data_IF_839259454139
#
_entry.id   IF_839259454139
#
_cell.length_a   1.000
_cell.length_b   1.000
_cell.length_c   1.000
_cell.angle_alpha   90.00
_cell.angle_beta   90.00
_cell.angle_gamma   90.00
#
_symmetry.space_group_name_H-M   'P 1'
#
loop_
_entity.id
_entity.type
_entity.pdbx_description
1 polymer ?
#
# COMPACT_ATOMS: atom_id res chain seq x y z
N UNK A 1 -29.93 -11.41 1.99
CA UNK A 1 -28.16 -11.46 1.71
C UNK A 1 -28.30 -10.03 1.69
N UNK A 2 -27.23 -8.84 2.34
CA UNK A 2 -28.10 -7.39 2.28
C UNK A 2 -26.43 -6.98 1.53
N UNK A 3 -27.15 -6.54 -0.24
CA UNK A 3 -26.16 -5.73 -1.09
C UNK A 3 -25.89 -4.61 -0.72
N UNK A 4 -24.86 -4.17 -0.35
CA UNK A 4 -24.10 -2.69 0.09
C UNK A 4 -23.28 -2.18 -0.35
N UNK A 5 -23.58 -1.14 -1.14
CA UNK A 5 -22.69 -0.46 -2.55
C UNK A 5 -21.31 -0.05 -1.92
N UNK A 6 -20.00 0.30 -2.70
CA UNK A 6 -18.68 0.51 -2.50
C UNK A 6 -19.23 1.76 -1.39
N UNK A 7 -18.57 1.04 -0.32
CA UNK A 7 -17.94 2.58 0.70
C UNK A 7 -17.15 3.39 -0.27
N UNK A 8 -17.45 4.50 0.14
CA UNK A 8 -16.87 5.92 -0.78
C UNK A 8 -15.27 5.81 -0.11
N UNK A 9 -15.12 5.81 1.09
CA UNK A 9 -13.76 5.70 1.35
C UNK A 9 -12.56 4.10 1.00
N UNK A 10 -13.51 3.24 0.27
CA UNK A 10 -12.75 2.14 -0.16
C UNK A 10 -11.75 2.66 -1.06
N UNK A 11 -10.76 1.96 -1.08
CA UNK A 11 -9.78 2.51 -2.25
C UNK A 11 -9.39 1.39 -3.08
N UNK A 12 -10.23 0.65 -3.61
CA UNK A 12 -10.25 -0.65 -4.21
C UNK A 12 -11.23 -0.29 -5.90
N UNK A 13 -10.14 -0.36 -7.04
CA UNK A 13 -10.28 0.11 -8.64
C UNK A 13 -10.10 -0.75 -9.24
N UNK A 14 -10.60 -0.73 -10.46
CA UNK A 14 -10.42 -1.68 -11.45
C UNK A 14 -8.59 -1.50 -11.68
N UNK A 15 -7.76 -2.82 -11.95
CA UNK A 15 -6.30 -3.18 -11.50
C UNK A 15 -5.70 -3.13 -10.80
N UNK A 16 -6.48 -3.05 -9.27
CA UNK A 16 -5.85 -3.23 -8.04
C UNK A 16 -5.79 -5.06 -7.94
N UNK A 17 -4.67 -4.56 -6.94
CA UNK A 17 -4.61 -6.47 -6.88
C UNK A 17 -5.59 -6.32 -5.14
N UNK A 18 -5.75 -7.32 -5.44
CA UNK A 18 -7.02 -7.18 -4.17
C UNK A 18 -6.80 -9.72 -3.69
N UNK A 19 -7.55 -9.65 -1.89
CA UNK A 19 -7.19 -10.78 -1.87
C UNK A 19 -8.98 -10.75 -1.59
N UNK A 20 -9.25 -12.28 -1.71
CA UNK A 20 -10.70 -13.21 -1.35
C UNK A 20 -10.35 -13.60 -0.17
N UNK A 21 -10.58 -13.45 0.73
CA UNK A 21 -10.22 -14.08 2.32
C UNK A 21 -10.17 -15.47 2.12
N UNK A 22 -11.84 -15.41 2.06
CA UNK A 22 -12.61 -17.07 2.30
C UNK A 22 -12.29 -17.94 1.50
N UNK A 23 -12.08 -17.90 0.53
CA UNK A 23 -11.05 -18.59 -0.87
C UNK A 23 -9.63 -18.78 -0.77
N UNK A 24 -9.03 -18.10 0.32
CA UNK A 24 -7.36 -17.83 -0.17
C UNK A 24 -6.96 -17.26 -1.24
N UNK A 25 -7.74 -16.79 -2.04
CA UNK A 25 -7.40 -16.40 -3.72
C UNK A 25 -7.30 -15.42 -3.55
N UNK A 26 -5.86 -14.71 -4.48
CA UNK A 26 -5.34 -13.00 -4.54
C UNK A 26 -5.89 -12.99 -6.39
N UNK A 27 -6.30 -11.89 -6.94
CA UNK A 27 -6.36 -11.81 -8.09
C UNK A 27 -6.33 -9.88 -8.23
N UNK A 28 -6.82 -9.75 -9.29
CA UNK A 28 -6.83 -8.36 -9.72
C UNK A 28 -8.30 -7.94 -10.30
N UNK A 29 -8.67 -6.57 -10.09
CA UNK A 29 -10.20 -6.13 -10.05
C UNK A 29 -10.30 -5.98 -11.33
N UNK A 30 -11.04 -6.45 -11.75
CA UNK A 30 -11.58 -6.49 -13.72
C UNK A 30 -12.74 -5.64 -14.05
N UNK A 31 -13.46 -5.65 -12.90
CA UNK A 31 -14.74 -4.34 -13.19
C UNK A 31 -15.08 -4.36 -12.05
N UNK A 32 -15.60 -2.87 -11.44
CA UNK A 32 -16.14 -2.03 -10.69
C UNK A 32 -17.85 -1.93 -10.75
N UNK A 33 -18.87 -2.39 -10.08
CA UNK A 33 -20.28 -2.21 -10.08
C UNK A 33 -20.44 -1.54 -8.76
N UNK A 34 -22.28 -0.72 -8.78
CA UNK A 34 -22.08 -0.41 -7.49
C UNK A 34 -22.01 -1.17 -6.37
N UNK A 35 -22.56 -2.71 -6.67
CA UNK A 35 -22.67 -3.66 -5.86
C UNK A 35 -21.91 -4.75 -5.65
N UNK A 36 -21.03 -4.99 -7.22
CA UNK A 36 -20.63 -6.22 -7.26
C UNK A 36 -19.38 -5.94 -7.66
N UNK A 37 -18.24 -6.46 -7.68
CA UNK A 37 -17.14 -6.81 -8.26
C UNK A 37 -16.36 -8.03 -8.75
N UNK A 38 -15.62 -7.94 -10.15
CA UNK A 38 -15.13 -9.01 -10.66
C UNK A 38 -13.57 -8.98 -10.61
N UNK A 39 -13.17 -10.34 -9.89
CA UNK A 39 -11.57 -10.41 -10.20
C UNK A 39 -11.12 -11.32 -10.56
N UNK A 40 -10.29 -11.12 -11.51
CA UNK A 40 -9.42 -11.93 -12.37
C UNK A 40 -8.29 -12.49 -11.63
N UNK A 41 -8.72 -13.91 -11.47
CA UNK A 41 -7.62 -14.54 -10.64
C UNK A 41 -6.78 -15.09 -11.55
N UNK A 42 -6.69 -15.21 -13.11
CA UNK A 42 -5.72 -16.60 -13.38
C UNK A 42 -6.53 -17.12 -14.11
N UNK A 43 -5.46 -17.88 -14.95
CA UNK A 43 -6.20 -18.97 -15.69
C UNK A 43 -7.67 -18.65 -16.56
N UNK A 44 -8.22 -17.58 -17.12
CA UNK A 44 -9.33 -17.09 -17.37
C UNK A 44 -10.41 -17.61 -16.22
N UNK A 45 -10.09 -17.29 -15.06
CA UNK A 45 -10.77 -17.63 -13.74
C UNK A 45 -11.64 -16.05 -13.58
N UNK A 46 -12.85 -15.87 -13.46
CA UNK A 46 -13.11 -14.48 -12.63
C UNK A 46 -14.07 -14.82 -11.61
N UNK A 47 -14.15 -14.11 -11.27
CA UNK A 47 -14.97 -14.36 -9.40
C UNK A 47 -15.49 -13.08 -9.35
N UNK A 48 -16.76 -13.50 -10.06
CA UNK A 48 -18.00 -12.70 -8.98
C UNK A 48 -18.13 -12.25 -7.57
N UNK A 49 -17.83 -11.14 -6.76
CA UNK A 49 -17.98 -11.14 -5.23
C UNK A 49 -19.06 -9.66 -5.21
N UNK A 50 -19.00 -9.57 -3.78
CA UNK A 50 -19.48 -8.34 -3.11
C UNK A 50 -17.89 -7.22 -2.24
N UNK A 51 -18.64 -6.30 -2.36
CA UNK A 51 -17.01 -5.32 -1.74
C UNK A 51 -16.94 -5.58 -0.34
N UNK A 52 -17.80 -5.80 0.39
CA UNK A 52 -16.98 -6.60 1.49
C UNK A 52 -16.46 -8.14 2.08
N UNK A 53 -15.77 -8.86 0.83
CA UNK A 53 -15.48 -9.99 0.90
C UNK A 53 -14.25 -9.95 0.24
N UNK A 54 -13.90 -8.24 -0.47
CA UNK A 54 -12.63 -8.38 -0.91
C UNK A 54 -12.07 -7.37 0.42
N UNK A 55 -10.74 -7.70 0.52
CA UNK A 55 -9.56 -6.77 0.72
C UNK A 55 -7.93 -6.35 -0.13
N UNK A 56 -7.55 -4.97 0.12
CA UNK A 56 -6.57 -4.56 -1.00
C UNK A 56 -5.70 -5.97 -0.69
N UNK A 57 -4.62 -6.15 -1.79
CA UNK A 57 -3.48 -6.68 -1.60
C UNK A 57 -2.41 -5.89 -0.91
N UNK A 58 -2.33 -5.41 0.44
CA UNK A 58 -1.02 -5.55 1.02
C UNK A 58 -0.61 -5.77 2.09
N UNK A 59 0.78 -5.53 1.99
CA UNK A 59 1.45 -6.44 2.57
C UNK A 59 2.25 -5.96 3.54
N UNK A 60 2.90 -6.24 4.97
CA UNK A 60 4.25 -5.54 5.61
C UNK A 60 5.02 -5.47 4.82
N UNK A 61 5.67 -4.21 4.73
CA UNK A 61 6.66 -3.71 4.16
C UNK A 61 6.36 -3.03 2.81
N UNK A 62 5.30 -2.90 2.40
CA UNK A 62 4.60 -2.30 1.48
C UNK A 62 4.84 -0.93 1.77
N UNK A 63 4.58 0.37 1.17
CA UNK A 63 5.19 1.67 1.11
C UNK A 63 3.54 1.98 0.48
N UNK A 64 2.89 2.38 1.03
CA UNK A 64 1.12 2.99 0.99
C UNK A 64 0.82 4.71 1.03
N UNK A 65 -0.22 5.28 0.29
CA UNK A 65 -0.82 6.23 1.04
C UNK A 65 -1.79 6.11 1.44
N UNK A 66 -2.26 7.21 2.41
CA UNK A 66 -3.70 6.78 2.82
C UNK A 66 -4.77 7.43 2.07
N UNK A 67 -5.69 6.84 1.49
CA UNK A 67 -6.76 7.19 0.47
C UNK A 67 -7.71 7.84 1.31
N UNK A 68 -8.24 7.76 2.66
CA UNK A 68 -9.44 8.13 3.27
C UNK A 68 -9.36 8.14 4.76
N UNK A 69 -10.18 8.96 5.51
CA UNK A 69 -9.99 9.23 7.14
C UNK A 69 -8.86 10.82 7.28
N UNK A 70 -9.17 10.84 8.68
CA UNK A 70 -8.59 12.14 8.94
C UNK A 70 -7.08 12.30 8.55
N UNK A 71 -6.40 11.15 8.31
CA UNK A 71 -4.94 10.57 7.74
C UNK A 71 -4.62 10.86 5.89
N UNK A 72 -5.31 11.24 5.46
CA UNK A 72 -5.40 10.99 3.70
C UNK A 72 -4.44 11.70 3.44
N UNK A 73 -4.05 11.34 2.41
CA UNK A 73 -2.47 11.33 1.64
C UNK A 73 -1.29 11.51 2.74
N UNK A 74 -1.11 10.78 3.88
CA UNK A 74 0.00 10.64 4.22
C UNK A 74 0.75 9.21 3.43
N UNK A 75 2.02 9.45 3.66
CA UNK A 75 2.82 8.35 3.14
C UNK A 75 3.30 7.41 4.18
N UNK A 76 3.46 6.19 4.09
CA UNK A 76 4.20 5.62 5.19
C UNK A 76 4.57 3.95 4.71
N UNK A 77 4.80 3.12 5.61
CA UNK A 77 5.33 2.02 5.66
C UNK A 77 4.06 1.19 5.95
N UNK A 78 4.07 -0.15 5.46
CA UNK A 78 3.01 -0.92 6.73
C UNK A 78 3.79 -1.85 7.06
N UNK A 79 3.79 -1.45 8.69
CA UNK A 79 4.53 -2.28 9.66
C UNK A 79 4.44 -3.72 9.67
N UNK A 80 3.06 -3.49 10.08
CA UNK A 80 2.23 -4.31 11.13
C UNK A 80 0.94 -4.67 10.27
N UNK A 81 0.13 -5.67 10.39
CA UNK A 81 -1.20 -5.83 9.92
C UNK A 81 -1.92 -6.98 10.92
N UNK A 82 -3.03 -6.76 11.42
CA UNK A 82 -3.85 -7.17 12.21
C UNK A 82 -5.35 -7.19 11.57
N UNK A 83 -5.93 -8.14 11.50
CA UNK A 83 -6.95 -8.75 10.52
C UNK A 83 -7.45 -7.81 9.25
N UNK A 84 -7.89 -6.62 9.35
CA UNK A 84 -8.48 -5.54 8.03
C UNK A 84 -8.12 -4.50 8.57
N UNK A 85 -6.79 -4.40 9.51
CA UNK A 85 -5.86 -2.89 9.93
C UNK A 85 -4.99 -2.92 9.84
N UNK A 86 -4.12 -1.94 9.09
CA UNK A 86 -2.39 -1.95 8.33
C UNK A 86 -1.95 -0.71 10.08
N UNK A 87 -1.35 -0.92 10.38
CA UNK A 87 -0.30 -0.12 10.90
C UNK A 87 0.92 0.55 10.36
N UNK A 88 0.86 1.85 9.77
CA UNK A 88 1.45 2.43 9.14
C UNK A 88 2.12 3.57 9.60
N UNK A 89 3.63 3.33 9.51
CA UNK A 89 4.42 4.38 9.87
C UNK A 89 5.23 5.19 9.12
N UNK A 90 5.15 6.30 9.52
CA UNK A 90 5.41 7.69 8.69
C UNK A 90 6.34 8.35 10.01
N UNK A 91 7.45 9.69 9.32
CA UNK A 91 8.27 10.52 9.84
C UNK A 91 6.92 11.51 10.31
N UNK A 92 6.40 12.12 11.33
CA UNK A 92 5.93 13.38 11.16
C UNK A 92 6.67 14.93 10.93
N UNK A 93 5.97 15.15 9.72
CA UNK A 93 6.89 16.30 8.93
C UNK A 93 7.15 17.60 9.53
N UNK A 94 8.51 17.94 8.88
CA UNK A 94 8.79 18.94 10.20
C UNK A 94 9.64 18.48 11.58
N UNK A 95 9.80 16.95 11.71
CA UNK A 95 9.94 16.86 13.00
C UNK A 95 10.85 15.09 12.55
N UNK A 96 11.57 14.37 13.49
CA UNK A 96 12.41 13.42 13.30
C UNK A 96 11.54 12.14 14.40
N UNK A 97 10.26 12.59 14.23
CA UNK A 97 8.85 12.04 15.32
C UNK A 97 8.88 11.25 14.44
N UNK A 98 8.66 9.65 15.08
CA UNK A 98 7.90 8.19 14.23
C UNK A 98 6.79 8.33 15.07
N UNK A 99 5.03 8.30 13.77
CA UNK A 99 4.40 8.33 14.08
C UNK A 99 3.56 7.09 13.75
N UNK A 100 2.98 6.05 14.58
CA UNK A 100 1.78 4.83 14.21
C UNK A 100 0.44 5.04 14.11
N UNK A 101 -0.07 5.02 12.36
CA UNK A 101 -1.43 5.48 12.06
C UNK A 101 -2.06 4.30 11.75
N UNK A 102 -3.16 3.51 12.77
CA UNK A 102 -4.05 2.38 12.24
C UNK A 102 -5.34 2.77 11.45
N UNK A 103 -4.71 2.09 10.29
CA UNK A 103 -5.61 2.23 8.87
C UNK A 103 -6.78 1.25 8.19
N UNK A 104 -7.63 1.19 8.25
CA UNK A 104 -8.00 -0.12 7.43
C UNK A 104 -7.35 0.22 6.32
N UNK A 105 -7.42 -2.03 5.17
CA UNK A 105 -6.61 -2.12 4.33
C UNK A 105 -7.35 -1.46 3.14
N UNK A 106 -8.65 -1.86 3.12
CA UNK A 106 -9.05 -0.53 1.90
C UNK A 106 -9.04 0.50 1.51
N UNK A 107 -8.47 1.20 2.78
CA UNK A 107 -8.21 2.84 2.40
C UNK A 107 -7.16 3.29 1.77
N UNK A 108 -6.14 1.78 2.24
CA UNK A 108 -4.76 2.21 1.09
C UNK A 108 -4.27 2.39 -0.14
N UNK A 109 -3.81 3.00 -0.61
CA UNK A 109 -3.10 2.80 -2.37
C UNK A 109 -1.87 2.66 -2.12
N UNK A 110 -1.09 1.37 -3.09
CA UNK A 110 -0.18 1.16 -3.40
C UNK A 110 0.60 2.01 -3.55
N UNK A 111 1.83 2.68 -3.50
CA UNK A 111 2.64 3.78 -3.67
C UNK A 111 3.99 3.89 -3.88
N UNK A 112 4.65 4.76 -4.45
CA UNK A 112 6.62 4.02 -4.78
C UNK A 112 7.16 5.09 -3.64
N UNK A 113 8.18 4.40 -3.29
CA UNK A 113 8.86 5.55 -2.12
C UNK A 113 9.39 6.39 -2.78
N UNK A 114 9.89 7.59 -2.43
CA UNK A 114 10.47 8.43 -3.19
C UNK A 114 12.10 8.30 -2.73
N UNK A 115 12.65 7.59 -3.16
CA UNK A 115 14.65 7.17 -3.27
C UNK A 115 14.51 8.50 -3.44
N UNK A 116 15.18 9.23 -2.16
CA UNK A 116 16.31 10.24 -2.51
C UNK A 116 17.66 9.53 -2.12
N UNK A 117 18.08 9.12 -2.74
CA UNK A 117 19.38 8.67 -3.05
C UNK A 117 20.63 10.15 -2.91
N UNK A 118 20.99 10.01 -1.93
CA UNK A 118 21.96 11.03 -1.55
C UNK A 118 23.33 10.84 -2.71
N UNK A 119 22.93 12.17 -3.38
CA UNK A 119 24.14 12.33 -4.29
C UNK A 119 25.53 11.38 -3.98
N UNK A 120 26.08 10.27 -4.86
CA UNK A 120 27.31 10.00 -4.05
C UNK A 120 28.41 10.77 -4.24
N UNK A 121 28.84 11.66 -3.11
CA UNK A 121 29.80 12.82 -2.80
C UNK A 121 31.31 11.67 -2.98
N UNK A 122 31.85 11.02 -3.53
CA UNK A 122 32.73 10.86 -3.61
C UNK A 122 33.74 11.90 -3.29
N UNK A 123 34.05 12.26 -2.32
CA UNK A 123 35.02 13.38 -2.19
C UNK A 123 36.52 12.95 -1.91
N UNK A 124 36.32 11.89 -2.88
CA UNK A 124 38.30 11.76 -2.93
C UNK A 124 39.15 13.01 -2.92
N UNK A 125 39.60 13.72 -1.49
CA UNK A 125 40.81 14.67 -1.38
C UNK A 125 41.07 13.74 -0.44
N UNK A 126 42.78 13.95 -0.74
CA UNK A 126 43.71 14.29 0.20
C UNK A 126 44.11 12.74 1.10
N UNK A 127 45.04 12.49 0.46
CA UNK A 127 46.46 12.36 1.03
C UNK A 127 47.33 11.37 0.29
N UNK A 128 47.70 11.72 -0.72
CA UNK A 128 48.77 11.09 -1.47
C UNK A 128 50.06 11.43 -0.51
N UNK A 129 50.82 11.15 0.56
CA UNK A 129 52.03 12.02 0.56
C UNK A 129 52.94 11.24 -0.22
N UNK A 130 53.85 12.75 -0.76
CA UNK A 130 55.39 12.40 -0.91
C UNK A 130 56.01 11.58 -0.61
N UNK A 131 56.66 10.74 -1.13
CA UNK A 131 57.88 10.18 -0.85
C UNK A 131 58.50 9.77 -1.65
N UNK A 132 59.55 10.07 -2.69
CA UNK A 132 60.53 10.00 -3.19
C UNK A 132 61.57 8.95 -1.93
N UNK A 133 62.42 8.06 -2.45
CA UNK A 133 63.73 8.40 -2.95
C UNK A 133 64.00 8.53 -4.25
#
# INVERSE_FOLDING_TARGET
MVRIPKPLEWCINVGDQVLIPLKAQRGVVSLVEAIEVCVDVGEGSIIQTQWNLLLKAISIGDFVDIGAGPCTEVLGWVVSQIDQTCIVLQTKEGTNEIEKIPVHINWLKPAMPSVHLPKSTCMLNSVMKEYMP
#
